data_IF_572424012389
#
_entry.id   IF_572424012389
#
_cell.length_a   1.000
_cell.length_b   1.000
_cell.length_c   1.000
_cell.angle_alpha   90.00
_cell.angle_beta   90.00
_cell.angle_gamma   90.00
#
_symmetry.space_group_name_H-M   'P 1'
#
loop_
_entity.id
_entity.type
_entity.pdbx_description
1 polymer ?
#
# COMPACT_ATOMS: atom_id res chain seq x y z
N UNK A 1 17.67 -37.71 -7.96
CA UNK A 1 16.02 -37.60 -8.29
C UNK A 1 14.88 -37.47 -6.41
N UNK A 2 15.74 -36.76 -5.92
CA UNK A 2 14.49 -36.60 -4.88
C UNK A 2 15.18 -35.17 -3.66
N UNK A 3 15.38 -34.32 -4.61
CA UNK A 3 15.47 -32.88 -3.59
C UNK A 3 14.55 -31.58 -4.29
N UNK A 4 13.61 -31.96 -5.13
CA UNK A 4 12.58 -31.14 -5.97
C UNK A 4 11.23 -30.98 -5.65
N UNK A 5 11.29 -31.78 -4.41
CA UNK A 5 9.61 -31.73 -3.64
C UNK A 5 9.02 -30.75 -2.48
N UNK A 6 10.19 -30.01 -1.99
CA UNK A 6 10.66 -29.38 -0.79
C UNK A 6 9.91 -28.16 -0.76
N UNK A 7 10.17 -27.60 -1.69
CA UNK A 7 9.51 -26.03 -1.99
C UNK A 7 8.12 -26.07 -2.54
N UNK A 8 7.15 -26.79 -2.88
CA UNK A 8 5.78 -27.20 -3.08
C UNK A 8 5.48 -27.33 -1.86
N UNK A 9 5.66 -27.52 -0.77
CA UNK A 9 4.53 -27.65 0.53
C UNK A 9 4.90 -27.36 1.43
N UNK A 10 4.99 -25.58 1.54
CA UNK A 10 4.66 -24.69 2.47
C UNK A 10 3.40 -24.29 2.29
N UNK A 11 2.51 -24.98 2.27
CA UNK A 11 1.19 -24.76 3.07
C UNK A 11 1.16 -24.35 4.07
N UNK A 12 1.66 -23.43 4.41
CA UNK A 12 1.51 -22.61 5.24
C UNK A 12 0.11 -22.67 5.80
N UNK A 13 -0.65 -23.28 6.83
CA UNK A 13 -1.33 -22.82 7.94
C UNK A 13 -0.86 -21.91 8.74
N UNK A 14 -1.33 -20.96 8.14
CA UNK A 14 -0.65 -19.25 8.17
C UNK A 14 -0.93 -19.09 9.07
N UNK A 15 -0.62 -18.22 10.71
CA UNK A 15 -0.70 -17.16 11.46
C UNK A 15 -1.18 -16.11 10.24
N UNK A 16 -2.42 -15.84 10.69
CA UNK A 16 -3.28 -14.24 10.03
C UNK A 16 -1.79 -13.07 10.21
N UNK A 17 -1.81 -12.71 8.82
CA UNK A 17 -0.05 -11.17 8.28
C UNK A 17 -0.57 -10.55 10.05
N UNK A 18 -1.39 -10.43 10.15
CA UNK A 18 -1.99 -9.36 11.71
C UNK A 18 -1.42 -9.68 12.62
N UNK A 19 -1.54 -10.98 12.94
CA UNK A 19 -0.85 -11.60 14.36
C UNK A 19 0.44 -11.42 14.40
N UNK A 20 1.05 -12.09 12.96
CA UNK A 20 2.49 -11.73 12.96
C UNK A 20 3.17 -10.74 13.23
N UNK A 21 2.63 -9.60 12.66
CA UNK A 21 2.46 -7.99 12.60
C UNK A 21 2.67 -8.03 14.20
N UNK A 22 1.74 -8.02 14.92
CA UNK A 22 1.53 -7.44 16.18
C UNK A 22 2.42 -8.14 17.01
N UNK A 23 2.87 -9.35 16.47
CA UNK A 23 4.15 -10.39 17.66
C UNK A 23 5.39 -9.40 17.23
N UNK A 24 5.63 -9.21 16.10
CA UNK A 24 7.34 -8.50 15.91
C UNK A 24 6.68 -7.02 16.52
N UNK A 25 6.14 -6.08 16.44
CA UNK A 25 5.62 -4.91 17.12
C UNK A 25 5.94 -5.69 18.87
N UNK A 26 5.27 -6.10 19.74
CA UNK A 26 5.35 -6.63 20.61
C UNK A 26 6.63 -6.94 21.10
N UNK A 27 7.39 -7.60 20.19
CA UNK A 27 8.57 -8.33 20.22
C UNK A 27 9.82 -6.52 20.70
N UNK A 28 9.38 -5.96 19.48
CA UNK A 28 10.23 -4.60 19.53
C UNK A 28 9.94 -4.33 20.84
N UNK A 29 8.74 -3.54 20.98
CA UNK A 29 8.37 -2.56 22.20
C UNK A 29 9.14 -3.23 23.56
N UNK A 30 9.47 -4.71 23.86
CA UNK A 30 9.60 -5.15 24.96
C UNK A 30 11.14 -4.86 25.01
N UNK A 31 11.72 -5.36 23.37
CA UNK A 31 13.21 -4.84 23.85
C UNK A 31 13.80 -3.50 24.06
N UNK A 32 12.70 -2.62 22.91
CA UNK A 32 13.37 -0.72 23.34
C UNK A 32 12.11 -0.67 24.73
N UNK A 33 11.82 -0.92 25.76
CA UNK A 33 11.05 -0.80 26.91
C UNK A 33 10.43 0.11 26.86
N UNK A 34 9.17 0.31 25.69
CA UNK A 34 8.12 0.88 25.44
C UNK A 34 6.85 0.18 26.10
N UNK A 35 6.28 1.58 26.15
CA UNK A 35 4.99 1.09 26.68
C UNK A 35 3.78 1.27 25.96
N UNK A 36 3.04 0.51 25.12
CA UNK A 36 2.25 0.91 23.56
C UNK A 36 1.21 1.76 24.06
N UNK A 37 0.23 2.19 23.72
CA UNK A 37 -0.32 3.81 23.57
C UNK A 37 -1.65 2.67 23.69
N UNK A 38 -2.65 3.32 24.82
CA UNK A 38 -4.31 2.30 24.55
C UNK A 38 -4.76 2.41 23.50
N UNK A 39 -5.93 1.24 23.70
CA UNK A 39 -6.52 1.18 22.40
C UNK A 39 -7.75 2.35 21.97
N UNK A 40 -8.03 2.75 20.70
CA UNK A 40 -8.55 4.30 20.55
C UNK A 40 -10.35 3.86 20.76
N UNK A 41 -10.87 4.83 21.39
CA UNK A 41 -12.57 5.04 21.02
C UNK A 41 -12.59 4.56 19.73
N UNK A 42 -13.80 4.39 19.83
CA UNK A 42 -14.72 4.10 18.78
C UNK A 42 -14.85 5.31 17.70
N UNK A 43 -14.92 6.14 18.25
CA UNK A 43 -14.94 7.89 17.15
C UNK A 43 -13.84 7.56 16.57
N UNK A 44 -12.70 7.94 17.68
CA UNK A 44 -11.17 7.87 16.90
C UNK A 44 -10.64 6.72 16.00
N UNK A 45 -11.07 5.06 15.77
CA UNK A 45 -10.81 4.63 15.48
C UNK A 45 -11.61 5.24 13.88
N UNK A 46 -12.53 5.44 13.83
CA UNK A 46 -13.62 5.46 12.84
C UNK A 46 -13.16 6.65 12.03
N UNK A 47 -12.76 7.68 12.62
CA UNK A 47 -12.06 8.98 11.93
C UNK A 47 -10.53 8.29 11.62
N UNK A 48 -10.36 7.83 11.97
CA UNK A 48 -8.73 6.92 11.81
C UNK A 48 -8.42 6.47 10.41
N UNK A 49 -9.52 5.20 10.80
CA UNK A 49 -9.75 4.41 9.70
C UNK A 49 -9.97 4.89 8.23
N UNK A 50 -11.23 6.05 8.48
CA UNK A 50 -11.50 6.45 7.07
C UNK A 50 -10.47 7.20 6.44
N UNK A 51 -10.01 8.13 7.14
CA UNK A 51 -8.57 9.29 6.63
C UNK A 51 -7.89 8.21 6.04
N UNK A 52 -7.32 7.54 6.65
CA UNK A 52 -6.47 6.00 6.11
C UNK A 52 -6.78 5.34 4.72
N UNK A 53 -7.48 5.17 4.59
CA UNK A 53 -8.25 3.56 3.50
C UNK A 53 -9.32 4.34 3.00
N UNK A 54 -9.89 5.77 3.16
CA UNK A 54 -10.40 6.45 1.71
C UNK A 54 -10.80 7.84 1.66
N UNK A 55 -9.19 8.32 2.59
CA UNK A 55 -9.02 10.37 2.64
C UNK A 55 -9.72 11.36 2.81
N UNK A 56 -11.01 10.65 3.40
CA UNK A 56 -11.88 11.63 4.09
C UNK A 56 -12.43 11.02 5.22
N UNK A 57 -13.22 12.39 6.00
CA UNK A 57 -14.24 12.02 7.14
C UNK A 57 -14.82 11.19 7.15
N UNK A 58 -15.37 10.64 8.03
CA UNK A 58 -16.53 10.05 7.88
C UNK A 58 -17.67 10.52 7.75
N UNK A 59 -18.95 10.27 6.54
CA UNK A 59 -20.42 10.73 6.56
C UNK A 59 -20.91 10.52 8.21
N UNK A 60 -21.88 11.47 8.16
CA UNK A 60 -23.00 11.19 9.61
C UNK A 60 -23.65 10.11 9.35
N UNK A 61 -24.21 9.39 8.41
CA UNK A 61 -24.54 7.94 8.06
C UNK A 61 -23.37 6.51 8.99
N UNK A 62 -22.51 6.97 8.19
CA UNK A 62 -21.14 6.15 8.81
C UNK A 62 -21.32 6.29 10.10
N UNK A 63 -20.61 6.89 10.63
CA UNK A 63 -20.94 7.31 11.96
C UNK A 63 -22.29 6.92 12.75
N UNK A 64 -23.04 7.65 12.49
CA UNK A 64 -24.28 6.80 13.51
C UNK A 64 -24.85 5.32 13.15
N UNK A 65 -24.30 4.34 12.17
CA UNK A 65 -24.22 2.64 12.20
C UNK A 65 -22.88 2.34 12.97
N UNK A 66 -21.89 3.12 12.64
CA UNK A 66 -20.97 1.96 13.04
C UNK A 66 -20.92 2.75 14.89
N UNK A 67 -21.16 3.38 15.22
CA UNK A 67 -21.22 3.42 16.86
C UNK A 67 -22.40 2.85 17.54
N UNK A 68 -23.76 2.61 16.67
CA UNK A 68 -24.97 1.76 17.11
C UNK A 68 -24.77 0.42 17.03
N UNK A 69 -23.97 -0.30 16.23
CA UNK A 69 -22.86 -1.48 16.37
C UNK A 69 -22.73 -2.01 17.42
N UNK A 70 -23.08 -2.51 18.14
CA UNK A 70 -22.35 -3.46 19.44
C UNK A 70 -22.02 -4.75 19.67
N UNK A 71 -21.82 -5.33 18.21
CA UNK A 71 -21.26 -6.88 17.75
C UNK A 71 -19.38 -6.27 18.04
N UNK A 72 -18.88 -7.96 18.26
CA UNK A 72 -17.35 -7.72 18.98
C UNK A 72 -16.74 -7.13 17.68
N UNK A 73 -17.08 -7.74 16.10
CA UNK A 73 -16.70 -7.60 14.97
C UNK A 73 -16.87 -6.50 14.02
N UNK A 74 -17.70 -5.54 14.76
CA UNK A 74 -17.64 -4.54 14.21
C UNK A 74 -16.67 -3.26 13.69
N UNK A 75 -15.29 -3.59 14.48
CA UNK A 75 -14.26 -3.15 13.11
C UNK A 75 -13.82 -3.68 12.50
N UNK A 76 -13.76 -5.17 12.63
CA UNK A 76 -13.75 -5.68 10.73
C UNK A 76 -14.43 -5.64 9.87
N UNK A 77 -15.63 -5.72 10.36
CA UNK A 77 -16.85 -5.03 9.06
C UNK A 77 -16.52 -3.44 8.30
N UNK A 78 -16.10 -2.58 9.50
CA UNK A 78 -15.87 -1.75 9.30
C UNK A 78 -14.60 -1.18 8.08
N UNK A 79 -13.62 -2.38 8.90
CA UNK A 79 -12.36 -2.02 7.44
C UNK A 79 -12.99 -2.66 5.94
N UNK A 80 -13.63 -4.34 6.15
CA UNK A 80 -13.80 -4.82 4.99
C UNK A 80 -14.51 -3.95 4.40
N UNK A 81 -15.73 -3.03 4.70
CA UNK A 81 -16.53 -2.20 4.04
C UNK A 81 -15.66 -1.02 3.17
N UNK A 82 -15.07 -0.43 3.45
CA UNK A 82 -14.21 -0.02 3.77
C UNK A 82 -12.97 -0.37 2.78
N UNK A 83 -12.46 -1.21 2.50
CA UNK A 83 -11.65 -1.71 1.58
C UNK A 83 -12.31 -2.31 0.53
N UNK A 84 -13.57 -2.56 0.68
CA UNK A 84 -14.68 -2.60 -0.72
C UNK A 84 -15.13 -1.28 -1.51
N UNK A 85 -14.92 -0.47 -0.88
CA UNK A 85 -15.45 0.94 -1.12
C UNK A 85 -14.80 1.66 -2.44
N UNK A 86 -15.34 2.08 -3.43
CA UNK A 86 -15.17 2.54 -4.44
C UNK A 86 -13.79 3.78 -4.12
N UNK A 87 -13.78 4.77 -3.18
CA UNK A 87 -13.00 5.46 -2.36
C UNK A 87 -11.89 4.87 -2.32
N UNK A 88 -11.69 3.84 -1.66
CA UNK A 88 -10.07 3.28 -1.39
C UNK A 88 -9.70 3.47 -2.13
N UNK A 89 -9.82 2.83 -3.70
CA UNK A 89 -8.79 2.32 -4.53
C UNK A 89 -8.75 3.86 -5.57
N UNK A 90 -9.34 4.72 -5.61
CA UNK A 90 -9.41 6.08 -5.32
C UNK A 90 -8.05 6.93 -4.84
N UNK A 91 -8.39 6.76 -3.27
CA UNK A 91 -7.08 7.37 -2.19
C UNK A 91 -6.03 6.74 -2.27
N UNK A 92 -6.17 5.30 -2.27
CA UNK A 92 -4.45 4.56 -2.46
C UNK A 92 -3.94 5.01 -3.83
N UNK A 93 -4.41 5.13 -5.34
CA UNK A 93 -4.34 5.69 -6.24
C UNK A 93 -3.56 7.10 -6.12
N UNK A 94 -4.21 8.00 -5.06
CA UNK A 94 -3.42 9.41 -4.97
C UNK A 94 -2.13 9.32 -4.04
N UNK A 95 -2.06 8.79 -3.14
CA UNK A 95 -1.01 8.39 -2.42
C UNK A 95 -0.40 7.84 -2.93
N UNK A 96 -0.38 6.60 -4.18
CA UNK A 96 0.83 6.13 -4.87
C UNK A 96 0.93 6.61 -5.88
N UNK A 97 0.34 7.38 -6.21
CA UNK A 97 0.88 8.55 -7.73
C UNK A 97 2.23 9.66 -6.73
N UNK A 98 1.58 9.71 -5.47
CA UNK A 98 2.99 10.85 -4.90
C UNK A 98 4.45 10.41 -4.73
N UNK A 99 4.18 8.64 -4.08
CA UNK A 99 4.83 8.07 -3.73
C UNK A 99 6.38 7.74 -5.28
N UNK A 100 5.17 7.85 -6.35
CA UNK A 100 5.92 6.60 -7.66
C UNK A 100 6.46 7.62 -8.78
N UNK A 101 5.19 8.62 -8.91
CA UNK A 101 5.32 9.65 -9.94
C UNK A 101 6.10 10.64 -9.92
N UNK A 102 6.89 11.66 -10.31
CA UNK A 102 7.26 12.96 -9.95
C UNK A 102 6.14 14.07 -10.39
N UNK A 103 6.02 14.78 -9.47
CA UNK A 103 5.06 15.95 -9.64
C UNK A 103 6.30 16.94 -10.60
N UNK A 104 6.33 17.46 -11.54
CA UNK A 104 6.84 17.93 -12.53
C UNK A 104 5.63 18.10 -14.09
N UNK A 105 5.43 19.58 -13.98
CA UNK A 105 4.08 19.68 -15.05
C UNK A 105 4.89 19.86 -16.22
N UNK A 106 6.48 19.96 -16.61
CA UNK A 106 6.99 19.80 -17.69
C UNK A 106 7.61 18.62 -18.07
N UNK A 107 7.17 17.61 -17.17
CA UNK A 107 8.23 16.54 -17.24
C UNK A 107 6.83 15.34 -18.21
N UNK A 108 7.58 14.26 -19.32
CA UNK A 108 6.57 13.46 -19.83
C UNK A 108 5.97 12.70 -19.09
N UNK A 109 6.54 12.60 -17.79
CA UNK A 109 5.23 11.80 -17.20
C UNK A 109 4.30 11.86 -16.39
N UNK A 110 4.24 12.92 -16.31
CA UNK A 110 3.01 14.00 -16.15
C UNK A 110 2.36 14.46 -16.97
N UNK A 111 2.89 14.59 -18.24
CA UNK A 111 1.36 14.24 -19.71
C UNK A 111 0.46 13.23 -19.39
N UNK A 112 1.01 12.02 -19.37
CA UNK A 112 0.53 10.52 -18.79
C UNK A 112 -0.27 10.57 -17.77
N UNK A 113 -0.12 11.08 -16.72
CA UNK A 113 -0.86 10.92 -15.38
C UNK A 113 -2.12 10.57 -15.20
N UNK A 114 -3.12 10.62 -15.98
CA UNK A 114 -4.17 9.92 -16.17
C UNK A 114 -4.16 8.74 -16.03
N UNK A 115 -3.49 8.33 -17.13
CA UNK A 115 -3.24 6.99 -17.50
C UNK A 115 -2.90 6.04 -16.32
N UNK A 116 -1.67 6.56 -15.70
CA UNK A 116 -1.18 6.06 -14.19
C UNK A 116 -2.56 6.02 -13.59
N UNK A 117 -3.25 6.86 -13.21
CA UNK A 117 -3.77 6.87 -12.07
C UNK A 117 -5.34 6.00 -12.41
N UNK A 118 -5.65 5.82 -13.75
CA UNK A 118 -6.68 4.66 -13.95
C UNK A 118 -6.22 3.33 -13.99
N UNK A 119 -4.96 3.24 -14.26
CA UNK A 119 -4.02 2.05 -14.51
C UNK A 119 -4.41 1.56 -12.90
N UNK A 120 -3.43 2.47 -12.04
CA UNK A 120 -3.10 1.93 -10.55
C UNK A 120 -4.62 2.15 -9.97
N UNK A 121 -5.00 2.43 -10.03
CA UNK A 121 -6.72 2.50 -9.26
C UNK A 121 -7.78 1.26 -9.39
N UNK A 122 -7.00 0.95 -10.44
CA UNK A 122 -7.94 -0.43 -11.57
C UNK A 122 -7.00 -1.34 -10.45
N UNK A 123 -5.68 -1.71 -10.68
CA UNK A 123 -5.00 -2.81 -10.30
C UNK A 123 -5.64 -2.56 -8.62
N UNK A 124 -5.45 -1.25 -7.44
CA UNK A 124 -5.85 -1.70 -6.22
C UNK A 124 -7.15 -2.23 -6.02
N UNK A 125 -8.31 -1.55 -6.85
CA UNK A 125 -9.80 -2.14 -7.09
C UNK A 125 -10.10 -3.40 -7.47
N UNK A 126 -8.97 -4.51 -7.92
CA UNK A 126 -9.10 -5.47 -8.15
C UNK A 126 -8.42 -6.46 -7.34
N UNK A 127 -8.02 -5.89 -6.28
CA UNK A 127 -6.96 -6.27 -4.87
C UNK A 127 -5.88 -7.15 -5.33
N UNK A 128 -4.75 -6.52 -6.67
CA UNK A 128 -3.93 -7.22 -7.56
C UNK A 128 -2.93 -7.21 -5.74
N UNK A 129 -2.00 -8.04 -6.07
CA UNK A 129 -0.88 -8.45 -5.06
C UNK A 129 -0.06 -7.42 -5.66
N UNK A 130 0.49 -6.98 -4.56
CA UNK A 130 1.34 -5.80 -5.07
C UNK A 130 2.81 -6.17 -5.93
N UNK A 131 3.00 -7.16 -5.64
CA UNK A 131 4.57 -7.96 -6.31
C UNK A 131 4.29 -8.33 -7.94
N UNK A 132 2.80 -8.04 -8.16
CA UNK A 132 2.38 -7.81 -9.33
C UNK A 132 2.65 -6.29 -10.02
N UNK A 133 1.90 -5.44 -9.37
CA UNK A 133 2.11 -4.41 -9.52
C UNK A 133 3.24 -3.88 -9.66
N UNK A 134 4.26 -4.13 -8.53
CA UNK A 134 5.74 -3.51 -8.59
C UNK A 134 6.48 -4.31 -9.90
N UNK A 135 6.34 -5.65 -10.66
CA UNK A 135 6.67 -6.28 -11.82
C UNK A 135 6.15 -5.28 -13.02
N UNK A 136 5.07 -4.75 -13.02
CA UNK A 136 4.62 -3.69 -14.06
C UNK A 136 4.83 -2.66 -14.05
N UNK A 137 5.42 -1.95 -12.89
CA UNK A 137 5.79 -0.82 -12.91
C UNK A 137 7.37 -0.87 -13.58
N UNK A 138 8.28 -2.45 -12.95
CA UNK A 138 9.41 -2.09 -13.32
C UNK A 138 9.66 -2.44 -15.01
N UNK A 139 8.42 -3.71 -15.58
CA UNK A 139 8.39 -3.71 -16.61
C UNK A 139 8.24 -2.77 -17.66
N UNK A 140 7.10 -1.53 -17.60
CA UNK A 140 6.91 -0.71 -18.08
C UNK A 140 6.11 -1.05 -19.28
N UNK A 141 5.52 -2.30 -19.63
CA UNK A 141 4.78 -2.95 -20.61
C UNK A 141 2.72 -2.58 -20.77
N UNK A 142 2.25 -2.17 -19.71
CA UNK A 142 1.09 -2.04 -19.85
C UNK A 142 0.99 -0.31 -19.76
N UNK A 143 0.01 -0.20 -20.63
CA UNK A 143 -0.80 1.15 -20.51
C UNK A 143 -1.04 1.96 -19.42
N UNK A 144 -0.57 3.45 -18.68
CA UNK A 144 -0.14 3.45 -17.62
C UNK A 144 1.25 3.17 -16.75
N UNK A 145 1.58 2.05 -16.58
CA UNK A 145 2.94 1.42 -15.74
C UNK A 145 4.01 2.30 -16.40
N UNK A 146 4.29 2.61 -17.75
CA UNK A 146 5.38 2.76 -18.31
C UNK A 146 5.84 3.98 -17.51
N UNK A 147 4.53 5.37 -17.33
CA UNK A 147 4.90 6.34 -16.49
C UNK A 147 6.39 6.25 -15.36
N UNK A 148 6.00 5.39 -14.43
CA UNK A 148 7.24 5.24 -13.78
C UNK A 148 8.86 4.87 -14.33
N UNK A 149 8.70 3.96 -15.19
CA UNK A 149 10.11 4.61 -15.87
C UNK A 149 10.65 5.89 -17.03
N UNK A 150 9.29 6.42 -17.40
CA UNK A 150 9.45 7.66 -18.67
C UNK A 150 9.75 8.19 -17.47
N UNK A 151 9.84 9.19 -16.62
CA UNK A 151 9.96 10.43 -15.31
C UNK A 151 11.70 10.19 -15.53
N UNK A 152 12.89 8.96 -16.00
CA UNK A 152 14.01 8.67 -16.07
C UNK A 152 14.62 8.70 -16.96
N UNK A 153 14.00 8.83 -18.08
CA UNK A 153 14.34 8.94 -19.60
C UNK A 153 15.89 9.91 -19.45
N UNK A 154 16.63 9.30 -19.68
CA UNK A 154 18.45 9.37 -19.98
C UNK A 154 19.31 10.01 -18.49
N UNK A 155 18.34 9.23 -17.99
CA UNK A 155 18.89 9.14 -16.17
C UNK A 155 19.08 8.15 -15.63
N UNK A 156 19.86 6.80 -16.27
CA UNK A 156 19.55 5.72 -15.18
C UNK A 156 20.23 5.79 -13.97
N UNK A 157 21.00 6.44 -13.85
CA UNK A 157 21.43 6.53 -12.44
C UNK A 157 19.88 6.92 -11.55
N UNK A 158 19.51 7.59 -11.63
CA UNK A 158 18.01 8.26 -11.19
C UNK A 158 17.26 7.17 -10.98
N UNK A 159 16.93 6.53 -11.96
CA UNK A 159 16.00 4.73 -12.24
C UNK A 159 16.49 4.08 -11.27
N UNK A 160 17.74 3.42 -11.09
CA UNK A 160 18.38 2.79 -10.33
C UNK A 160 18.42 3.00 -8.66
N UNK A 161 18.61 4.42 -8.11
CA UNK A 161 18.14 5.20 -6.87
C UNK A 161 16.71 5.40 -6.10
N UNK A 162 16.09 5.42 -7.31
CA UNK A 162 14.51 5.38 -7.24
C UNK A 162 13.78 3.53 -7.26
N UNK A 163 14.26 3.14 -7.95
CA UNK A 163 13.75 1.14 -7.99
C UNK A 163 14.16 0.84 -6.16
N UNK A 164 15.54 1.10 -5.99
CA UNK A 164 16.47 0.54 -4.93
C UNK A 164 15.77 0.74 -3.41
N UNK A 165 15.18 2.71 -3.06
CA UNK A 165 14.94 2.80 -2.24
C UNK A 165 13.25 2.37 -2.70
N UNK A 166 12.59 2.32 -3.42
CA UNK A 166 11.16 2.20 -3.78
C UNK A 166 10.82 -0.02 -3.40
N UNK A 167 11.56 -0.57 -4.27
CA UNK A 167 10.79 -1.88 -4.10
C UNK A 167 11.87 -2.49 -3.02
N UNK A 168 13.59 -2.05 -3.14
CA UNK A 168 14.51 -3.07 -2.38
C UNK A 168 14.40 -2.45 -1.01
N UNK A 169 13.79 -1.68 -0.40
CA UNK A 169 13.89 -0.39 0.69
C UNK A 169 15.83 -0.18 1.09
N UNK A 170 16.46 0.01 0.25
CA UNK A 170 17.76 0.05 0.25
C UNK A 170 18.43 1.61 -0.27
N UNK A 171 19.13 1.89 0.15
CA UNK A 171 19.46 3.57 -0.86
C UNK A 171 20.69 3.37 -1.29
N UNK A 172 20.90 3.45 -2.55
CA UNK A 172 22.03 3.44 -3.49
C UNK A 172 22.79 4.89 -4.11
N UNK A 173 22.24 6.05 -2.89
CA UNK A 173 22.51 7.61 -3.45
C UNK A 173 23.79 7.22 -3.45
N UNK A 174 24.50 6.92 -2.65
CA UNK A 174 25.75 6.86 -2.00
C UNK A 174 27.24 6.22 -3.27
N UNK A 175 26.11 5.65 -4.41
CA UNK A 175 27.13 4.52 -5.16
C UNK A 175 26.91 4.85 -6.35
N UNK A 176 26.94 6.30 -6.90
CA UNK A 176 26.65 6.65 -7.95
C UNK A 176 28.48 6.81 -8.60
N UNK A 177 29.06 7.00 -8.19
CA UNK A 177 30.86 6.81 -8.39
C UNK A 177 31.49 5.77 -8.74
#
# INVERSE_FOLDING_TARGET
>A
MLLLLVSLLYSAADTPLREVIDSEMASAWKREKLTPAGASTDSEFLRRLTLDLVGTVPALEEITTFLADKTLDKRAKAIDRLLADPRFAKHQQEVWEQALVVRDPNSEAWRGRERFKTWFADKVARDEPFTNVARALLMGEQDGSELFLVQYRNRPEDAIESVSRLFLGTQLQCARC
#
